data_IF_865996941007
#
_entry.id   IF_865996941007
#
_cell.length_a   1.000
_cell.length_b   1.000
_cell.length_c   1.000
_cell.angle_alpha   90.00
_cell.angle_beta   90.00
_cell.angle_gamma   90.00
#
_symmetry.space_group_name_H-M   'P 1'
#
loop_
_entity.id
_entity.type
_entity.pdbx_description
1 polymer ?
#
# COMPACT_ATOMS: atom_id res chain seq x y z
N UNK A 1 -9.49 -2.35 16.89
CA UNK A 1 -9.32 -3.51 15.34
C UNK A 1 -7.74 -3.41 15.73
N UNK A 2 -7.05 -4.48 14.80
CA UNK A 2 -5.80 -4.21 14.43
C UNK A 2 -5.16 -4.41 13.23
N UNK A 3 -4.79 -3.45 12.49
CA UNK A 3 -3.78 -3.47 11.38
C UNK A 3 -2.58 -4.11 11.19
N UNK A 4 -2.16 -4.88 10.52
CA UNK A 4 -1.07 -6.27 10.51
C UNK A 4 -0.45 -5.58 9.40
N UNK A 5 1.12 -5.13 9.73
CA UNK A 5 2.13 -4.28 8.78
C UNK A 5 3.40 -5.08 8.36
N UNK A 6 3.63 -5.72 7.19
CA UNK A 6 4.82 -6.21 6.79
C UNK A 6 5.60 -5.17 5.86
N UNK A 7 6.78 -4.39 6.57
CA UNK A 7 7.23 -3.58 6.25
C UNK A 7 8.95 -3.00 6.16
N UNK A 8 9.69 -2.98 5.45
CA UNK A 8 11.37 -2.56 6.01
C UNK A 8 11.28 -1.76 6.83
N UNK A 9 12.28 -1.48 7.16
CA UNK A 9 12.47 -0.66 8.31
C UNK A 9 12.16 1.28 8.35
N UNK A 10 11.87 1.49 6.80
CA UNK A 10 12.02 2.98 6.37
C UNK A 10 10.81 2.71 6.20
N UNK A 11 10.46 1.65 5.29
CA UNK A 11 8.74 1.92 5.44
C UNK A 11 7.54 1.94 6.94
N UNK A 12 8.30 1.51 7.48
CA UNK A 12 7.83 1.22 9.18
C UNK A 12 8.20 2.32 9.67
N UNK A 13 8.86 2.69 10.14
CA UNK A 13 9.12 4.56 10.38
C UNK A 13 8.29 5.32 10.52
N UNK A 14 8.38 5.48 8.61
CA UNK A 14 7.42 6.02 7.98
C UNK A 14 5.61 5.97 8.16
N UNK A 15 5.38 5.09 8.47
CA UNK A 15 4.09 4.68 8.92
C UNK A 15 3.40 4.97 10.10
N UNK A 16 4.76 4.53 10.91
CA UNK A 16 4.65 4.75 12.43
C UNK A 16 4.12 6.00 12.60
N UNK A 17 4.85 7.22 12.34
CA UNK A 17 4.15 8.27 12.47
C UNK A 17 3.11 8.49 12.63
N UNK A 18 2.63 7.95 11.21
CA UNK A 18 0.48 8.35 11.27
C UNK A 18 -0.47 7.85 11.46
N UNK A 19 0.31 6.61 12.01
CA UNK A 19 -0.33 5.22 12.64
C UNK A 19 -0.85 5.51 14.21
N UNK A 20 -1.78 5.29 15.04
CA UNK A 20 -2.09 5.16 16.43
C UNK A 20 -1.13 4.14 17.03
N UNK A 21 -0.36 4.63 18.01
CA UNK A 21 0.60 3.15 18.48
C UNK A 21 -0.50 1.74 18.95
N UNK A 22 -1.44 2.17 19.20
CA UNK A 22 -2.24 1.10 19.91
C UNK A 22 -3.07 0.25 18.99
N UNK A 23 -2.78 0.08 17.87
CA UNK A 23 -3.68 -0.62 16.85
C UNK A 23 -2.85 -1.13 16.00
N UNK A 24 -1.39 -0.81 15.67
CA UNK A 24 -1.10 -1.38 14.65
C UNK A 24 0.16 -2.86 15.30
N UNK A 25 0.21 -3.50 14.19
CA UNK A 25 1.13 -5.04 14.77
C UNK A 25 2.26 -4.97 13.66
N UNK A 26 3.13 -4.83 13.53
CA UNK A 26 4.48 -4.87 12.92
C UNK A 26 4.98 -6.31 12.80
N UNK A 27 4.63 -7.36 11.60
CA UNK A 27 5.42 -8.52 11.22
C UNK A 27 6.81 -8.36 11.13
N UNK A 28 7.74 -9.14 11.17
CA UNK A 28 8.89 -9.27 11.27
C UNK A 28 8.85 -10.65 9.83
N UNK A 29 8.00 -11.26 9.62
CA UNK A 29 8.07 -12.11 8.64
C UNK A 29 6.60 -12.53 7.99
N UNK A 30 6.60 -13.39 6.98
CA UNK A 30 5.31 -14.14 6.63
C UNK A 30 4.24 -14.81 7.60
N UNK A 31 4.91 -15.53 8.18
CA UNK A 31 4.25 -16.20 9.08
C UNK A 31 3.92 -15.73 10.27
N UNK A 32 4.21 -14.68 11.03
CA UNK A 32 3.76 -13.76 11.65
C UNK A 32 2.70 -12.95 10.64
N UNK A 33 3.04 -12.33 9.61
CA UNK A 33 2.02 -11.79 8.80
C UNK A 33 0.18 -12.58 8.55
N UNK A 34 0.56 -13.57 8.32
CA UNK A 34 -0.39 -14.85 8.30
C UNK A 34 -1.55 -14.72 9.62
N UNK A 35 -0.38 -14.92 10.37
CA UNK A 35 -1.38 -15.99 11.82
C UNK A 35 -2.10 -14.39 12.43
N UNK A 36 -1.61 -13.17 11.81
CA UNK A 36 -1.84 -11.56 12.97
C UNK A 36 -3.19 -11.85 13.07
N UNK A 37 -4.08 -11.95 13.94
CA UNK A 37 -5.62 -11.40 13.86
C UNK A 37 -5.59 -10.02 13.84
N UNK A 38 -5.16 -9.46 12.39
CA UNK A 38 -5.97 -7.88 12.26
C UNK A 38 -7.19 -8.10 11.36
N UNK A 39 -7.43 -6.46 11.32
CA UNK A 39 -9.02 -6.31 10.55
C UNK A 39 -8.70 -6.19 8.88
N UNK A 40 -7.41 -5.27 9.34
CA UNK A 40 -6.63 -5.03 7.35
C UNK A 40 -5.21 -5.60 7.67
N UNK A 41 -4.80 -5.73 6.41
CA UNK A 41 -3.39 -6.48 6.24
C UNK A 41 -2.76 -5.29 5.13
N UNK A 42 -1.61 -5.05 5.58
CA UNK A 42 -0.89 -4.37 4.65
C UNK A 42 1.04 -4.70 4.16
N UNK A 43 0.77 -4.52 3.23
CA UNK A 43 1.56 -5.43 2.65
C UNK A 43 2.94 -4.33 1.78
N UNK A 44 3.78 -3.95 2.51
CA UNK A 44 4.44 -2.77 1.76
C UNK A 44 5.99 -2.98 0.72
N UNK A 45 5.89 -4.31 1.02
CA UNK A 45 7.35 -4.59 -0.17
C UNK A 45 7.24 -4.98 -1.83
N UNK A 46 7.81 -4.29 -2.32
CA UNK A 46 7.60 -4.10 -3.76
C UNK A 46 7.38 -5.69 -4.39
N UNK A 47 7.89 -6.32 -3.46
CA UNK A 47 7.49 -7.83 -4.65
C UNK A 47 6.49 -9.20 -3.23
N UNK A 48 5.69 -9.08 -4.27
CA UNK A 48 4.44 -9.96 -3.75
C UNK A 48 4.58 -11.00 -4.28
N UNK A 49 5.77 -11.60 -4.79
CA UNK A 49 5.71 -13.14 -5.38
C UNK A 49 5.36 -14.56 -3.88
N UNK A 50 6.08 -13.92 -2.82
CA UNK A 50 6.14 -14.44 -1.79
C UNK A 50 4.41 -14.34 -1.41
N UNK A 51 3.26 -13.41 -1.97
CA UNK A 51 2.49 -13.63 -1.16
C UNK A 51 0.72 -14.25 -1.93
N UNK A 52 0.21 -15.54 -1.12
CA UNK A 52 -0.80 -16.08 -1.58
C UNK A 52 -2.18 -15.18 -1.13
N UNK A 53 -2.78 -14.73 -2.17
CA UNK A 53 -4.29 -13.91 -1.84
C UNK A 53 -5.06 -14.59 -0.97
N UNK A 54 -5.12 -16.24 -1.45
CA UNK A 54 -6.29 -17.37 -0.90
C UNK A 54 -5.89 -17.48 0.45
N UNK A 55 -5.09 -16.68 1.23
CA UNK A 55 -4.76 -17.15 2.65
C UNK A 55 -5.68 -15.94 3.08
N UNK A 56 -5.98 -15.00 2.37
CA UNK A 56 -6.70 -13.75 3.47
C UNK A 56 -8.14 -13.96 2.95
N UNK A 57 -8.86 -14.06 3.77
CA UNK A 57 -10.37 -13.34 3.57
C UNK A 57 -10.61 -11.69 4.02
N UNK A 58 -10.04 -11.45 4.35
CA UNK A 58 -9.79 -9.80 5.15
C UNK A 58 -9.19 -8.96 3.72
N UNK A 59 -9.73 -7.30 4.25
CA UNK A 59 -9.19 -6.90 2.93
C UNK A 59 -7.39 -6.77 3.62
N UNK A 60 -6.69 -6.97 1.97
CA UNK A 60 -5.14 -6.62 1.77
C UNK A 60 -5.05 -5.75 1.27
N UNK A 61 -3.96 -4.68 1.96
CA UNK A 61 -3.39 -3.15 0.51
C UNK A 61 -2.26 -3.81 0.66
N UNK A 62 -1.96 -3.59 -0.91
CA UNK A 62 -0.14 -3.80 -1.14
C UNK A 62 -0.15 -2.48 -1.80
N UNK A 63 1.67 -2.84 -1.87
CA UNK A 63 2.41 -1.65 -2.41
C UNK A 63 2.17 -2.53 -3.56
N UNK A 64 1.81 -1.70 -4.06
CA UNK A 64 1.83 -2.12 -6.21
C UNK A 64 1.47 -0.83 -7.04
N UNK A 65 2.96 -0.26 -7.70
CA UNK A 65 2.84 1.07 -8.36
C UNK A 65 3.15 0.65 -10.09
N UNK A 66 3.64 -0.39 -9.86
CA UNK A 66 3.64 -0.54 -11.57
C UNK A 66 3.17 -1.78 -12.10
N UNK A 67 2.22 -2.48 -11.49
CA UNK A 67 1.52 -3.39 -11.90
C UNK A 67 -0.16 -3.83 -11.20
N UNK A 68 -1.38 -3.50 -12.08
CA UNK A 68 -2.19 -3.23 -12.25
C UNK A 68 -2.85 -5.03 -11.65
N UNK A 69 -4.42 -4.53 -10.81
CA UNK A 69 -5.24 -6.10 -10.09
C UNK A 69 -5.27 -7.15 -11.12
N UNK A 70 -5.84 -6.09 -12.52
CA UNK A 70 -6.17 -7.12 -13.64
C UNK A 70 -4.66 -7.93 -13.65
N UNK A 71 -3.57 -7.35 -14.28
CA UNK A 71 -2.30 -7.66 -14.64
C UNK A 71 -1.71 -9.36 -13.37
N UNK A 72 -2.11 -8.76 -11.95
CA UNK A 72 -1.52 -9.85 -10.96
C UNK A 72 -2.66 -10.69 -10.40
N UNK A 73 -4.12 -11.15 -11.23
CA UNK A 73 -5.12 -11.36 -11.16
C UNK A 73 -5.64 -11.57 -9.80
N UNK A 74 -5.56 -10.20 -8.79
CA UNK A 74 -5.87 -10.58 -7.82
C UNK A 74 -7.01 -10.14 -7.42
N UNK A 75 -7.69 -10.99 -6.25
CA UNK A 75 -8.62 -11.34 -5.65
C UNK A 75 -9.51 -9.74 -5.05
N UNK A 76 -10.86 -9.80 -5.51
CA UNK A 76 -11.71 -8.74 -4.66
C UNK A 76 -11.15 -7.36 -3.54
N UNK A 77 -11.01 -8.77 -2.32
CA UNK A 77 -10.09 -8.11 -1.05
C UNK A 77 -9.38 -7.35 -1.41
N UNK A 78 -8.14 -7.64 -2.89
CA UNK A 78 -7.18 -6.90 -2.88
C UNK A 78 -7.11 -5.89 -2.70
N UNK A 79 -6.32 -4.75 -2.42
CA UNK A 79 -6.20 -2.85 -2.92
C UNK A 79 -4.81 -3.17 -3.07
N UNK A 80 -4.17 -1.94 -4.12
CA UNK A 80 -3.12 -1.08 -3.95
C UNK A 80 -2.78 0.17 -3.72
N UNK A 81 -2.05 0.35 -3.03
CA UNK A 81 -1.38 2.12 -2.91
C UNK A 81 0.07 2.14 -3.46
N UNK A 82 0.05 3.69 -3.38
CA UNK A 82 1.59 3.70 -3.54
C UNK A 82 2.18 3.46 -2.39
N UNK A 83 3.31 2.57 -2.11
CA UNK A 83 4.26 2.48 -0.90
C UNK A 83 5.71 3.15 -1.75
N UNK A 84 5.80 3.71 -2.38
CA UNK A 84 7.39 4.60 -2.22
C UNK A 84 7.54 5.52 -1.17
N UNK A 85 8.53 5.76 -1.20
CA UNK A 85 9.51 6.11 0.02
C UNK A 85 8.65 7.51 0.08
N UNK A 86 8.55 8.26 1.67
CA UNK A 86 7.61 9.48 1.58
C UNK A 86 6.08 9.45 1.22
N UNK A 87 5.93 8.51 0.32
CA UNK A 87 4.61 8.76 0.05
C UNK A 87 3.45 7.98 1.28
N UNK A 88 4.46 7.26 2.15
CA UNK A 88 3.40 7.16 3.33
C UNK A 88 3.19 7.34 4.21
N UNK A 89 4.14 8.51 4.85
CA UNK A 89 3.94 9.63 5.69
C UNK A 89 2.84 10.59 5.26
N UNK A 90 2.20 10.76 4.12
CA UNK A 90 1.25 11.55 3.70
C UNK A 90 0.05 11.37 4.39
N UNK A 91 -0.68 12.61 4.66
CA UNK A 91 -2.41 12.24 5.15
C UNK A 91 -2.88 11.93 4.12
N UNK A 92 -2.99 11.72 3.07
CA UNK A 92 -3.64 11.50 1.81
C UNK A 92 -3.01 10.16 1.05
N UNK A 93 -3.84 9.12 0.79
CA UNK A 93 -3.12 8.02 -0.03
C UNK A 93 -4.04 7.45 -1.07
N UNK A 94 -3.70 7.42 -2.39
CA UNK A 94 -4.29 7.15 -3.89
C UNK A 94 -4.74 5.52 -2.99
N UNK A 95 -5.96 4.79 -3.41
CA UNK A 95 -5.97 3.85 -3.51
C UNK A 95 -6.67 2.82 -4.59
N UNK A 96 -6.27 2.07 -5.23
CA UNK A 96 -6.99 1.40 -6.29
C UNK A 96 -7.74 0.04 -5.95
N UNK A 97 -8.72 -0.80 -6.35
CA UNK A 97 -9.64 -1.57 -5.91
C UNK A 97 -10.92 -1.53 -5.99
N UNK A 98 -11.32 -2.81 -5.54
CA UNK A 98 -12.78 -2.70 -5.44
C UNK A 98 -13.75 -2.69 -3.92
N UNK A 99 -13.76 -1.39 -4.39
CA UNK A 99 -14.61 -0.41 -2.60
C UNK A 99 -15.79 -1.23 -1.95
N UNK A 100 -15.46 -2.14 -1.32
CA UNK A 100 -16.78 -2.49 -0.58
C UNK A 100 -17.22 -1.75 0.81
N UNK A 101 -18.20 -2.14 1.61
CA UNK A 101 -18.57 -1.22 2.77
C UNK A 101 -17.94 -1.68 3.16
N UNK A 102 -17.52 -2.55 3.89
CA UNK A 102 -16.39 -3.82 4.64
C UNK A 102 -15.32 -2.93 4.86
N UNK A 103 -14.50 -2.98 3.48
CA UNK A 103 -13.27 -2.27 3.50
C UNK A 103 -13.16 -0.33 4.26
N UNK A 104 -14.09 0.50 4.13
CA UNK A 104 -14.75 1.90 4.30
C UNK A 104 -14.74 1.47 5.63
N UNK A 105 -15.16 1.03 6.34
CA UNK A 105 -15.73 0.49 8.31
C UNK A 105 -13.68 0.62 8.22
N UNK A 106 -13.03 -0.43 8.12
CA UNK A 106 -11.88 -0.73 8.78
C UNK A 106 -10.81 -0.22 8.30
N UNK A 107 -11.38 1.30 6.92
CA UNK A 107 -9.75 1.59 6.38
C UNK A 107 -9.81 2.82 7.40
N UNK A 108 -10.65 3.37 8.65
CA UNK A 108 -10.81 4.51 9.77
C UNK A 108 -9.55 4.03 10.82
N UNK A 109 -9.36 3.02 10.76
CA UNK A 109 -7.90 2.81 11.47
C UNK A 109 -6.33 2.90 11.14
N UNK A 110 -6.52 3.23 9.61
CA UNK A 110 -5.21 3.87 9.36
C UNK A 110 -4.95 5.47 9.62
N UNK A 111 -5.64 6.43 10.12
CA UNK A 111 -6.06 7.73 10.28
C UNK A 111 -5.45 7.92 8.62
N UNK A 112 -5.86 7.98 7.07
CA UNK A 112 -5.46 8.08 6.18
C UNK A 112 -6.61 8.87 5.89
N UNK A 113 -6.92 9.92 4.57
CA UNK A 113 -7.78 9.89 3.99
C UNK A 113 -7.23 9.35 2.66
N UNK A 114 -8.43 8.37 2.22
CA UNK A 114 -8.63 7.71 1.18
C UNK A 114 -8.78 8.33 -0.04
N UNK A 115 -8.21 8.38 -1.37
CA UNK A 115 -9.09 8.33 -2.22
C UNK A 115 -8.68 7.76 -3.60
N UNK A 116 -9.94 7.45 -3.64
CA UNK A 116 -10.40 5.91 -4.69
C UNK A 116 -9.36 6.65 -6.28
N UNK A 117 -9.27 5.80 -6.61
CA UNK A 117 -8.23 6.29 -8.31
C UNK A 117 -8.63 4.71 -9.31
N UNK A 118 -8.57 4.92 -9.97
CA UNK A 118 -8.88 3.90 -11.58
C UNK A 118 -7.16 3.06 -11.24
N UNK A 119 -7.77 1.87 -11.53
CA UNK A 119 -6.74 1.00 -11.46
C UNK A 119 -5.88 0.86 -12.55
N UNK A 120 -4.66 1.82 -12.96
CA UNK A 120 -3.91 1.94 -13.51
C UNK A 120 -2.92 2.35 -13.27
N UNK A 121 -1.45 1.78 -13.57
CA UNK A 121 -0.27 1.81 -13.67
C UNK A 121 0.49 2.94 -13.09
N UNK A 122 0.96 3.21 -12.31
CA UNK A 122 1.80 4.73 -11.66
C UNK A 122 1.22 5.29 -11.07
N UNK A 123 -0.29 5.01 -10.34
CA UNK A 123 -1.13 6.28 -9.79
C UNK A 123 -1.18 7.62 -10.24
N UNK A 124 -2.01 8.90 -9.79
CA UNK A 124 -1.72 10.04 -10.50
C UNK A 124 -0.79 10.63 -9.74
N UNK A 125 -0.46 10.64 -8.13
CA UNK A 125 0.68 10.97 -7.76
C UNK A 125 2.03 10.79 -8.83
N UNK A 126 2.38 9.60 -8.40
CA UNK A 126 3.64 9.12 -8.59
C UNK A 126 3.89 8.85 -10.74
N UNK A 127 2.97 9.04 -10.94
CA UNK A 127 3.32 9.67 -13.05
C UNK A 127 3.40 10.78 -13.02
N UNK A 128 2.98 12.21 -11.80
CA UNK A 128 3.51 13.28 -12.24
C UNK A 128 4.57 13.17 -11.38
N UNK A 129 4.68 12.62 -10.28
CA UNK A 129 6.53 12.77 -10.26
C UNK A 129 7.42 12.16 -10.56
N UNK A 130 7.70 11.05 -11.58
CA UNK A 130 7.89 10.09 -12.51
C UNK A 130 8.23 11.09 -13.33
N UNK A 131 7.71 12.00 -14.29
CA UNK A 131 7.77 12.92 -15.30
C UNK A 131 8.32 14.20 -14.68
N UNK A 132 8.89 14.28 -14.00
CA UNK A 132 9.24 15.44 -13.54
C UNK A 132 10.88 15.37 -12.70
N UNK A 133 10.80 13.75 -12.64
CA UNK A 133 12.10 13.17 -12.25
C UNK A 133 12.75 12.66 -14.10
N UNK A 134 12.18 12.56 -15.24
CA UNK A 134 12.14 12.31 -16.64
C UNK A 134 12.91 13.33 -17.13
N UNK A 135 12.29 14.34 -17.24
CA UNK A 135 12.57 16.01 -17.57
C UNK A 135 13.59 16.36 -16.91
N UNK A 136 13.91 16.02 -15.35
CA UNK A 136 15.17 16.80 -15.08
C UNK A 136 16.30 15.90 -15.20
N UNK A 137 16.08 14.73 -15.71
CA UNK A 137 17.75 13.48 -15.95
C UNK A 137 17.41 14.01 -17.56
N UNK A 138 16.81 14.17 -18.53
CA UNK A 138 16.95 15.04 -19.65
C UNK A 138 17.71 15.85 -19.67
N UNK A 139 17.16 16.81 -18.87
CA UNK A 139 17.54 18.38 -18.76
C UNK A 139 19.80 18.14 -18.65
N UNK A 140 19.60 17.33 -17.25
CA UNK A 140 20.96 16.93 -16.54
C UNK A 140 21.76 15.74 -17.90
N UNK A 141 21.98 15.37 -19.13
CA UNK A 141 22.19 14.88 -19.72
C UNK A 141 22.59 15.16 -21.41
N UNK A 142 21.68 16.54 -21.05
CA UNK A 142 22.06 17.17 -22.25
C UNK A 142 23.82 18.21 -22.10
N UNK A 143 24.14 18.50 -21.05
CA UNK A 143 25.08 19.27 -20.63
C UNK A 143 26.41 18.50 -20.55
#
# INVERSE_FOLDING_TARGET
>A
MKVAVLADDYQWEELKSSLPENECFRAINMEDFISANASIFLYLKDDFSALSFSLFTKPIIINSVTATLQEINAPANVFRINGWQTFLQRPVWEIAGKLNESFRAETGLLNKKLIHVPDEVGFPSARVVAMIINEAFLLCKMM
#
